data_IF_493251386334
#
_entry.id   IF_493251386334
#
_cell.length_a   1.000
_cell.length_b   1.000
_cell.length_c   1.000
_cell.angle_alpha   90.00
_cell.angle_beta   90.00
_cell.angle_gamma   90.00
#
_symmetry.space_group_name_H-M   'P 1'
#
loop_
_entity.id
_entity.type
_entity.pdbx_description
1 polymer ?
#
# COMPACT_ATOMS: atom_id res chain seq x y z
N UNK A 1 15.33 -16.24 41.51
CA UNK A 1 15.50 -16.20 42.77
C UNK A 1 15.43 -14.27 42.68
N UNK A 2 14.57 -13.89 43.83
CA UNK A 2 14.06 -12.51 43.94
C UNK A 2 14.88 -11.57 44.24
N UNK A 3 14.81 -10.21 44.49
CA UNK A 3 14.21 -9.32 44.83
C UNK A 3 13.84 -7.78 44.36
N UNK A 4 13.17 -7.29 44.40
CA UNK A 4 12.42 -5.80 45.26
C UNK A 4 13.39 -4.86 45.03
N UNK A 5 12.78 -3.57 44.30
CA UNK A 5 12.08 -2.80 44.98
C UNK A 5 13.10 -0.79 45.10
N UNK A 6 12.37 -0.23 44.34
CA UNK A 6 11.98 1.01 44.76
C UNK A 6 11.82 1.97 43.77
N UNK A 7 10.55 2.52 44.35
CA UNK A 7 9.93 4.01 42.96
C UNK A 7 11.06 4.97 43.37
N UNK A 8 11.02 6.25 42.70
CA UNK A 8 11.00 7.28 42.87
C UNK A 8 10.62 8.07 41.47
N UNK A 9 9.53 9.11 41.94
CA UNK A 9 8.58 9.86 41.70
C UNK A 9 9.37 11.32 41.36
N UNK A 10 9.11 11.82 40.39
CA UNK A 10 10.24 13.73 40.34
C UNK A 10 9.45 13.92 38.86
N UNK A 11 8.50 14.67 38.60
CA UNK A 11 8.07 15.94 38.34
C UNK A 11 8.64 17.03 37.29
N UNK A 12 7.35 17.17 36.65
CA UNK A 12 7.59 17.73 35.57
C UNK A 12 7.52 19.18 36.10
N UNK A 13 8.41 20.49 35.88
CA UNK A 13 8.37 21.91 35.96
C UNK A 13 8.08 22.48 34.25
N UNK A 14 6.86 23.03 34.30
CA UNK A 14 6.82 23.45 33.35
C UNK A 14 7.31 25.29 33.77
N UNK A 15 8.27 25.57 33.25
CA UNK A 15 8.44 27.03 32.73
C UNK A 15 7.54 27.91 31.50
N UNK A 16 6.77 28.56 32.76
CA UNK A 16 6.06 29.90 31.57
C UNK A 16 7.10 30.84 31.55
N UNK A 17 7.02 30.90 29.64
CA UNK A 17 7.50 32.16 29.08
C UNK A 17 6.00 32.59 27.98
N UNK A 18 5.32 33.40 28.62
CA UNK A 18 4.06 34.36 28.13
C UNK A 18 5.14 35.30 27.53
N UNK A 19 5.25 35.47 26.21
CA UNK A 19 5.16 36.23 25.24
C UNK A 19 4.12 37.10 24.84
N UNK A 20 3.53 38.16 25.07
CA UNK A 20 2.81 39.01 24.60
C UNK A 20 3.00 39.65 23.29
N UNK A 21 2.32 39.70 22.16
CA UNK A 21 1.88 40.44 21.13
C UNK A 21 0.22 40.54 20.54
N UNK A 22 0.23 41.77 19.85
CA UNK A 22 -0.77 42.55 19.85
C UNK A 22 -2.03 41.40 18.76
N UNK A 23 -3.46 41.63 19.18
CA UNK A 23 -4.28 41.21 18.19
C UNK A 23 -4.48 42.46 17.62
N UNK A 24 -4.46 42.59 16.45
CA UNK A 24 -5.04 43.93 15.77
C UNK A 24 -6.15 43.19 14.74
N UNK A 25 -7.14 43.08 14.78
CA UNK A 25 -8.64 43.00 13.86
C UNK A 25 -7.86 43.73 12.09
N UNK A 26 -8.68 42.66 11.44
CA UNK A 26 -8.85 43.61 9.97
C UNK A 26 -10.22 43.64 9.66
N UNK A 27 -10.25 44.78 9.00
CA UNK A 27 -11.95 44.94 8.57
C UNK A 27 -12.14 44.27 7.02
N UNK A 28 -13.72 44.19 7.47
CA UNK A 28 -14.31 43.66 5.80
C UNK A 28 -15.50 44.84 5.33
N UNK A 29 -14.85 44.71 4.13
CA UNK A 29 -15.06 45.57 2.95
C UNK A 29 -16.24 45.34 2.24
N UNK A 30 -17.50 46.14 2.14
CA UNK A 30 -18.13 46.70 1.42
C UNK A 30 -18.67 45.96 0.08
N UNK A 31 -19.65 44.82 -0.32
CA UNK A 31 -19.87 44.88 -1.25
C UNK A 31 -21.29 44.30 -1.91
N UNK A 32 -22.26 44.48 -2.67
CA UNK A 32 -23.98 44.57 -2.65
C UNK A 32 -23.85 43.73 -3.02
N UNK A 33 -24.97 42.88 -3.25
CA UNK A 33 -26.08 42.69 -5.08
C UNK A 33 -27.56 42.62 -3.90
N UNK A 34 -28.47 43.35 -4.63
CA UNK A 34 -29.68 43.13 -5.45
C UNK A 34 -30.70 41.58 -4.89
N UNK A 35 -31.75 41.55 -4.16
CA UNK A 35 -32.95 41.22 -3.36
C UNK A 35 -33.62 41.96 -5.25
N UNK A 36 -34.23 40.84 -5.86
CA UNK A 36 -35.86 41.47 -7.22
C UNK A 36 -37.27 40.40 -5.80
N UNK A 37 -37.95 41.81 -6.49
CA UNK A 37 -39.20 41.88 -5.98
C UNK A 37 -40.09 40.75 -7.01
N UNK A 38 -40.82 40.16 -6.52
CA UNK A 38 -42.21 40.44 -7.02
C UNK A 38 -43.30 40.95 -5.36
N UNK A 39 -44.43 41.46 -5.46
CA UNK A 39 -45.89 41.40 -4.87
C UNK A 39 -46.91 41.11 -5.32
N UNK A 40 -48.08 41.17 -4.84
CA UNK A 40 -48.14 41.53 -3.28
C UNK A 40 -49.38 40.48 -2.49
N UNK A 41 -49.99 40.36 -0.96
CA UNK A 41 -51.15 40.34 -0.66
C UNK A 41 -51.29 40.57 0.80
N UNK A 42 -52.06 41.41 0.51
CA UNK A 42 -52.68 42.08 1.60
C UNK A 42 -52.94 41.59 3.28
N UNK A 43 -51.99 42.26 4.89
CA UNK A 43 -53.09 43.48 5.39
C UNK A 43 -52.40 43.92 6.30
N UNK A 44 -52.06 44.86 5.93
CA UNK A 44 -52.38 46.06 7.17
C UNK A 44 -52.40 46.18 8.89
N UNK A 45 -50.89 46.24 9.42
CA UNK A 45 -51.04 46.80 10.12
C UNK A 45 -49.67 47.30 11.16
N UNK A 46 -49.48 48.98 10.69
CA UNK A 46 -48.57 49.85 11.12
C UNK A 46 -49.12 50.32 12.23
N UNK A 47 -47.78 49.80 13.71
CA UNK A 47 -47.38 50.63 14.62
C UNK A 47 -46.81 51.77 13.92
N UNK A 48 -47.16 53.26 14.38
CA UNK A 48 -46.46 54.38 14.69
C UNK A 48 -46.40 55.04 15.80
N UNK A 49 -45.07 55.04 16.46
CA UNK A 49 -45.11 55.67 17.49
C UNK A 49 -44.82 57.25 17.79
N UNK A 50 -45.73 57.79 18.73
CA UNK A 50 -45.46 58.61 19.96
C UNK A 50 -45.13 59.84 18.89
N UNK A 51 -46.09 60.71 18.80
CA UNK A 51 -45.59 61.99 18.58
C UNK A 51 -47.01 62.91 19.93
N UNK A 52 -46.68 63.45 20.75
CA UNK A 52 -47.33 64.39 21.75
C UNK A 52 -47.87 65.39 21.19
N UNK A 53 -49.33 65.37 21.06
CA UNK A 53 -49.83 66.39 20.38
C UNK A 53 -50.87 67.00 21.46
N UNK A 54 -50.50 67.75 22.69
CA UNK A 54 -51.28 68.50 23.14
C UNK A 54 -52.56 69.29 22.34
N UNK A 55 -53.72 68.61 22.98
CA UNK A 55 -55.22 68.76 22.15
C UNK A 55 -55.52 69.26 23.44
N UNK A 56 -55.81 70.72 23.28
CA UNK A 56 -56.91 71.66 23.66
C UNK A 56 -57.74 71.36 24.67
N UNK A 57 -58.25 71.05 25.87
CA UNK A 57 -59.20 71.41 26.28
C UNK A 57 -60.29 72.19 25.57
N UNK A 58 -60.85 71.92 24.45
CA UNK A 58 -61.35 72.59 23.94
C UNK A 58 -62.77 72.82 25.46
N UNK A 59 -62.49 74.02 25.93
CA UNK A 59 -63.71 74.82 26.99
C UNK A 59 -65.20 74.87 25.81
N UNK A 60 -65.84 73.46 26.01
CA UNK A 60 -66.96 73.78 26.14
C UNK A 60 -67.44 74.96 26.79
N UNK A 61 -67.54 76.12 26.64
CA UNK A 61 -68.33 76.98 27.10
C UNK A 61 -69.73 77.17 26.81
N UNK A 62 -70.46 76.23 27.51
CA UNK A 62 -71.73 76.31 28.00
C UNK A 62 -71.89 77.27 28.58
N UNK A 63 -72.11 78.50 27.51
CA UNK A 63 -73.37 79.70 27.98
C UNK A 63 -74.45 78.90 28.83
N UNK A 64 -74.47 78.89 29.90
CA UNK A 64 -75.30 78.30 30.43
C UNK A 64 -76.06 79.94 30.61
N UNK A 65 -77.20 80.50 30.02
CA UNK A 65 -78.05 81.57 30.08
C UNK A 65 -78.51 81.42 31.32
N UNK A 66 -77.17 82.07 32.14
CA UNK A 66 -78.21 82.61 33.61
C UNK A 66 -79.22 83.44 33.33
N UNK A 67 -80.63 83.36 32.89
CA UNK A 67 -81.77 84.01 32.94
C UNK A 67 -81.57 84.38 33.82
N UNK A 68 -81.76 85.49 34.11
CA UNK A 68 -81.52 86.66 35.46
C UNK A 68 -83.07 85.98 36.18
N UNK A 69 -83.36 85.83 37.76
CA UNK A 69 -84.21 85.90 38.13
C UNK A 69 -84.86 87.21 38.19
N UNK A 70 -85.50 88.06 37.70
CA UNK A 70 -86.10 88.99 37.61
C UNK A 70 -85.85 89.42 38.85
N UNK A 71 -85.48 90.91 39.22
CA UNK A 71 -86.13 92.14 39.85
C UNK A 71 -87.37 92.59 39.47
N UNK A 72 -88.46 91.43 39.68
CA UNK A 72 -90.02 91.96 40.00
C UNK A 72 -90.24 91.47 41.57
N UNK A 73 -90.19 92.20 42.27
CA UNK A 73 -91.01 92.20 43.45
C UNK A 73 -92.35 91.14 42.87
N UNK A 74 -92.20 89.88 43.76
CA UNK A 74 -94.06 89.48 44.19
C UNK A 74 -93.54 88.42 45.69
N UNK A 75 -94.25 88.95 46.43
CA UNK A 75 -94.39 87.98 47.60
C UNK A 75 -94.71 86.52 47.47
N UNK A 76 -93.14 86.22 46.97
CA UNK A 76 -93.23 84.53 47.37
C UNK A 76 -92.96 84.11 49.02
N UNK A 77 -93.80 83.57 49.74
CA UNK A 77 -94.36 83.02 50.63
C UNK A 77 -92.82 81.55 51.26
N UNK A 78 -92.33 82.31 52.07
CA UNK A 78 -90.97 81.27 52.91
C UNK A 78 -90.97 80.03 52.32
N UNK A 79 -92.52 79.51 52.71
CA UNK A 79 -92.74 78.13 52.05
C UNK A 79 -92.31 77.91 50.66
N UNK A 80 -93.09 78.81 49.54
CA UNK A 80 -92.44 78.47 48.60
C UNK A 80 -91.05 78.26 47.55
N UNK A 81 -90.48 79.31 48.67
CA UNK A 81 -88.70 79.17 48.31
C UNK A 81 -88.31 77.40 49.16
N UNK A 82 -89.03 76.97 49.98
CA UNK A 82 -88.45 75.85 50.60
C UNK A 82 -88.65 74.72 49.75
N UNK A 83 -90.12 74.84 48.99
CA UNK A 83 -90.14 73.97 48.15
C UNK A 83 -89.92 73.43 46.81
N UNK A 84 -89.18 74.85 46.56
CA UNK A 84 -88.49 74.97 44.92
C UNK A 84 -86.64 74.36 45.21
N UNK A 85 -86.24 74.85 46.63
CA UNK A 85 -84.93 74.07 47.29
C UNK A 85 -84.87 72.61 47.63
N UNK A 86 -86.15 72.23 47.87
CA UNK A 86 -86.23 70.80 47.72
C UNK A 86 -86.65 70.10 47.06
N UNK A 87 -87.13 70.73 46.07
CA UNK A 87 -87.33 69.75 44.55
C UNK A 87 -85.73 70.03 43.71
N UNK A 88 -84.94 71.35 43.71
CA UNK A 88 -83.76 71.00 43.30
C UNK A 88 -82.62 69.92 44.56
N UNK A 89 -82.69 69.60 45.21
CA UNK A 89 -82.17 69.29 46.32
C UNK A 89 -82.55 67.49 45.44
N UNK A 90 -83.66 67.19 45.61
CA UNK A 90 -84.31 65.74 44.83
C UNK A 90 -83.54 65.62 43.69
N UNK A 91 -83.74 66.94 42.64
CA UNK A 91 -82.97 66.44 41.24
C UNK A 91 -81.64 66.26 41.68
N UNK A 92 -80.45 66.64 42.35
CA UNK A 92 -79.80 66.49 42.66
C UNK A 92 -79.28 65.70 43.04
N UNK A 93 -80.00 64.95 44.10
CA UNK A 93 -79.56 63.68 44.41
C UNK A 93 -79.73 62.91 44.08
N UNK A 94 -80.86 62.86 42.86
CA UNK A 94 -81.13 61.64 42.03
C UNK A 94 -79.98 61.40 40.81
N UNK A 95 -79.60 63.06 40.54
CA UNK A 95 -78.54 63.21 39.89
C UNK A 95 -77.06 62.29 39.99
N UNK A 96 -76.77 63.21 41.04
CA UNK A 96 -75.87 61.98 42.04
C UNK A 96 -75.76 60.75 42.10
N UNK A 97 -77.05 60.04 42.28
CA UNK A 97 -76.81 58.90 42.52
C UNK A 97 -76.69 58.04 40.94
N UNK A 98 -77.48 58.53 40.32
CA UNK A 98 -76.78 58.09 38.33
C UNK A 98 -75.60 58.27 38.02
N UNK A 99 -75.06 59.34 38.42
CA UNK A 99 -73.35 59.41 38.71
C UNK A 99 -72.86 58.29 39.31
N UNK A 100 -73.01 58.33 40.40
CA UNK A 100 -72.80 56.73 41.29
C UNK A 100 -72.97 55.46 40.47
N UNK A 101 -73.82 55.34 39.51
CA UNK A 101 -74.47 54.03 39.12
C UNK A 101 -73.06 53.98 38.25
N UNK A 102 -73.24 55.23 37.26
CA UNK A 102 -72.29 55.22 35.98
C UNK A 102 -70.62 55.37 36.76
N UNK A 103 -70.23 56.00 37.72
CA UNK A 103 -69.04 55.53 38.47
C UNK A 103 -68.59 54.31 38.58
N UNK A 104 -69.85 53.38 39.19
CA UNK A 104 -69.53 51.94 39.63
C UNK A 104 -69.25 51.20 38.55
N UNK A 105 -70.31 51.52 37.39
CA UNK A 105 -70.07 50.98 35.85
C UNK A 105 -68.85 50.81 35.00
N UNK A 106 -67.99 52.09 34.87
CA UNK A 106 -67.03 52.16 34.66
C UNK A 106 -66.20 51.62 34.94
N UNK A 107 -65.86 52.02 36.69
CA UNK A 107 -65.13 51.28 37.49
C UNK A 107 -65.01 49.76 36.93
N UNK A 108 -65.79 48.92 37.01
CA UNK A 108 -66.02 47.47 36.66
C UNK A 108 -65.47 46.98 35.32
N UNK A 109 -66.10 47.64 34.22
CA UNK A 109 -65.36 47.63 32.84
C UNK A 109 -63.68 48.35 33.04
N UNK A 110 -63.54 48.94 33.87
CA UNK A 110 -61.75 49.32 33.88
C UNK A 110 -60.89 48.51 34.53
N UNK A 111 -61.63 47.78 35.74
CA UNK A 111 -61.11 46.69 35.83
C UNK A 111 -60.79 45.31 34.78
N UNK A 112 -62.35 45.13 34.14
CA UNK A 112 -62.31 43.95 33.56
C UNK A 112 -60.79 44.17 31.88
N UNK A 113 -60.90 45.78 31.72
CA UNK A 113 -60.16 45.64 30.77
C UNK A 113 -58.81 45.63 31.46
N UNK A 114 -58.77 45.98 32.57
CA UNK A 114 -56.72 45.71 32.95
C UNK A 114 -56.63 44.46 33.14
N UNK A 115 -57.63 43.61 33.67
CA UNK A 115 -57.11 42.12 33.80
C UNK A 115 -57.26 41.50 32.13
N UNK A 116 -57.39 42.35 31.32
CA UNK A 116 -57.48 41.73 30.14
C UNK A 116 -56.39 41.92 29.55
N UNK A 117 -55.23 43.30 29.57
CA UNK A 117 -54.58 43.52 29.78
C UNK A 117 -53.31 42.60 30.20
N UNK A 118 -53.28 42.93 31.54
CA UNK A 118 -52.42 42.02 32.05
C UNK A 118 -51.96 40.60 32.03
N UNK A 119 -53.61 39.61 31.49
CA UNK A 119 -53.89 38.14 31.14
C UNK A 119 -53.07 38.05 29.07
N UNK A 120 -53.19 39.07 28.20
CA UNK A 120 -52.03 39.08 27.58
C UNK A 120 -51.35 39.62 27.54
N UNK A 121 -50.53 40.36 28.54
CA UNK A 121 -49.32 40.84 28.51
C UNK A 121 -48.28 38.81 28.87
N UNK A 122 -48.89 38.81 29.55
CA UNK A 122 -48.48 37.35 30.88
C UNK A 122 -48.42 36.67 29.91
N UNK A 123 -49.48 36.11 28.34
CA UNK A 123 -49.39 35.30 27.41
C UNK A 123 -48.28 35.12 26.83
N UNK A 124 -47.88 36.74 26.51
CA UNK A 124 -46.94 36.64 25.21
C UNK A 124 -45.30 37.00 26.17
N UNK A 125 -45.60 37.43 27.36
CA UNK A 125 -44.37 36.87 28.00
C UNK A 125 -43.77 35.32 27.87
N UNK A 126 -45.06 34.51 27.77
CA UNK A 126 -45.04 33.23 28.29
C UNK A 126 -44.18 32.46 26.97
N UNK A 127 -44.85 33.00 25.95
CA UNK A 127 -44.49 32.93 24.20
C UNK A 127 -43.26 33.20 24.16
N UNK A 128 -42.60 34.61 24.31
CA UNK A 128 -41.27 35.11 24.18
C UNK A 128 -40.17 34.21 25.13
N UNK A 129 -40.76 34.04 26.41
CA UNK A 129 -39.69 32.87 27.48
C UNK A 129 -39.86 31.48 26.64
N UNK A 130 -40.68 31.00 26.33
CA UNK A 130 -40.36 29.69 25.33
C UNK A 130 -39.77 29.45 24.18
N UNK A 131 -40.07 30.56 23.20
CA UNK A 131 -39.17 30.70 22.12
C UNK A 131 -37.64 30.99 22.30
N UNK A 132 -37.33 31.86 23.82
CA UNK A 132 -35.97 31.80 24.26
C UNK A 132 -35.38 30.64 24.53
N UNK A 133 -36.39 30.01 25.15
CA UNK A 133 -35.61 28.32 25.51
C UNK A 133 -35.39 27.53 24.51
N UNK A 134 -36.50 27.94 23.76
CA UNK A 134 -36.08 26.74 22.09
C UNK A 134 -34.91 27.23 22.04
N UNK A 135 -34.49 28.52 21.46
CA UNK A 135 -33.51 28.97 21.01
C UNK A 135 -32.45 28.75 22.02
N UNK A 136 -32.03 28.58 23.03
CA UNK A 136 -30.48 28.44 24.10
C UNK A 136 -30.78 26.82 23.89
N UNK A 137 -31.74 25.89 23.90
CA UNK A 137 -31.40 24.57 24.04
C UNK A 137 -30.87 24.14 21.97
N UNK A 138 -31.21 24.82 21.48
CA UNK A 138 -30.40 24.52 19.69
C UNK A 138 -29.44 25.00 19.88
N UNK A 139 -28.98 26.38 20.18
CA UNK A 139 -27.25 26.62 20.31
C UNK A 139 -26.98 25.72 21.26
N UNK A 140 -27.39 25.36 22.64
CA UNK A 140 -26.71 24.25 23.33
C UNK A 140 -26.37 22.81 22.29
N UNK A 141 -27.75 22.32 21.76
CA UNK A 141 -27.23 21.17 20.90
C UNK A 141 -25.79 21.36 19.99
N UNK A 142 -26.16 22.53 19.20
CA UNK A 142 -25.22 22.66 18.04
C UNK A 142 -23.61 22.87 18.22
N UNK A 143 -23.49 23.82 19.39
CA UNK A 143 -22.46 24.15 20.30
C UNK A 143 -21.85 22.44 20.44
N UNK A 144 -22.68 21.93 21.40
CA UNK A 144 -22.20 20.37 21.78
C UNK A 144 -22.00 19.60 20.20
N UNK A 145 -22.72 19.54 19.52
CA UNK A 145 -21.98 18.84 18.07
C UNK A 145 -20.82 19.60 17.11
N UNK A 146 -20.40 20.63 17.40
CA UNK A 146 -19.37 21.27 16.87
C UNK A 146 -18.39 20.62 17.62
N UNK A 147 -18.37 20.84 19.03
CA UNK A 147 -17.21 20.10 20.09
C UNK A 147 -17.11 19.06 19.49
N UNK A 148 -17.89 18.05 19.90
CA UNK A 148 -17.88 16.58 18.99
C UNK A 148 -17.10 16.07 17.89
N UNK A 149 -17.42 17.55 16.62
CA UNK A 149 -17.06 17.33 15.08
C UNK A 149 -15.65 17.51 15.33
N UNK A 150 -15.14 18.73 16.63
CA UNK A 150 -13.67 19.16 16.33
C UNK A 150 -12.92 17.96 17.41
N UNK A 151 -13.46 17.63 18.28
CA UNK A 151 -12.54 16.36 18.66
C UNK A 151 -12.45 15.11 17.81
N UNK A 152 -13.79 14.96 16.84
CA UNK A 152 -13.56 13.95 16.06
C UNK A 152 -12.26 14.04 15.13
N UNK A 153 -12.26 14.92 14.32
CA UNK A 153 -11.16 15.51 13.33
C UNK A 153 -9.72 15.70 14.15
N UNK A 154 -9.84 16.39 15.47
CA UNK A 154 -8.49 16.10 16.40
C UNK A 154 -8.12 14.39 16.26
N UNK A 155 -9.13 13.58 16.58
CA UNK A 155 -8.72 12.37 16.94
C UNK A 155 -8.02 11.76 15.63
N UNK A 156 -8.87 11.99 14.70
CA UNK A 156 -8.36 11.75 13.33
C UNK A 156 -6.86 12.21 12.51
N UNK A 157 -6.53 13.54 12.90
CA UNK A 157 -5.63 13.89 13.03
C UNK A 157 -4.36 13.65 13.57
N UNK A 158 -4.65 12.56 14.83
CA UNK A 158 -3.62 12.46 15.63
C UNK A 158 -3.43 10.68 14.54
N UNK A 159 -4.48 10.07 14.59
CA UNK A 159 -4.43 8.66 13.82
C UNK A 159 -3.79 8.69 12.88
N UNK A 160 -3.83 10.07 12.01
CA UNK A 160 -3.15 9.89 10.70
C UNK A 160 -1.17 10.23 10.70
N UNK A 161 -1.10 10.65 11.73
CA UNK A 161 0.00 11.64 12.35
C UNK A 161 0.98 10.33 12.99
N UNK A 162 -0.11 9.63 13.78
CA UNK A 162 0.98 8.05 14.35
C UNK A 162 0.82 7.25 13.01
N UNK A 163 0.00 7.52 12.17
CA UNK A 163 0.34 5.75 11.37
C UNK A 163 1.41 6.57 10.14
N UNK A 164 1.17 7.84 9.88
CA UNK A 164 2.75 8.46 9.05
C UNK A 164 3.90 8.04 9.54
N UNK A 165 4.26 8.17 11.04
CA UNK A 165 5.04 8.24 12.03
C UNK A 165 5.68 6.98 11.71
N UNK A 166 4.30 5.90 11.95
CA UNK A 166 4.86 4.38 11.94
C UNK A 166 5.03 3.80 10.71
N UNK A 167 5.10 4.87 9.46
CA UNK A 167 5.24 4.07 8.40
C UNK A 167 6.22 4.71 8.12
N UNK A 168 7.06 5.95 8.37
CA UNK A 168 8.33 6.46 8.59
C UNK A 168 9.47 5.53 9.24
N UNK A 169 8.98 5.14 10.13
CA UNK A 169 9.70 4.34 11.50
C UNK A 169 9.93 3.07 10.55
N UNK A 170 8.72 2.24 10.14
CA UNK A 170 8.85 1.02 9.44
C UNK A 170 10.07 1.25 8.02
N UNK A 171 9.93 2.55 7.21
CA UNK A 171 10.86 2.54 6.06
C UNK A 171 12.28 2.96 6.83
N UNK A 172 12.58 3.59 7.70
CA UNK A 172 13.75 3.63 8.72
C UNK A 172 14.44 2.58 8.71
N UNK A 173 13.53 1.50 9.52
CA UNK A 173 14.07 0.22 9.51
C UNK A 173 14.22 -0.28 8.32
N UNK A 174 14.15 -0.37 7.55
CA UNK A 174 13.67 -1.25 5.89
C UNK A 174 14.82 -0.37 5.19
N UNK A 175 15.55 0.76 5.42
CA UNK A 175 16.51 1.16 4.74
C UNK A 175 17.83 1.28 5.74
N UNK A 176 17.85 0.82 7.34
CA UNK A 176 18.91 0.64 8.19
C UNK A 176 19.06 -0.89 7.70
N UNK A 177 18.39 -2.04 6.60
CA UNK A 177 18.45 -2.97 6.61
C UNK A 177 18.83 -2.82 5.54
N UNK A 178 18.77 -1.95 4.53
CA UNK A 178 19.46 -1.95 3.57
C UNK A 178 20.52 -1.66 3.37
N UNK A 179 21.13 -0.65 3.92
CA UNK A 179 22.11 0.01 4.38
C UNK A 179 23.58 -1.00 4.72
N UNK A 180 22.94 -2.10 5.44
CA UNK A 180 23.69 -3.43 5.88
C UNK A 180 24.21 -4.42 4.58
N UNK A 181 23.37 -4.12 3.25
CA UNK A 181 23.37 -4.99 2.08
C UNK A 181 24.63 -4.05 1.43
N UNK A 182 25.73 -4.50 1.02
CA UNK A 182 26.89 -4.22 -0.02
C UNK A 182 25.75 -4.48 -1.38
N UNK A 183 25.70 -3.46 -2.24
CA UNK A 183 25.08 -4.18 -3.27
C UNK A 183 25.53 -4.92 -4.40
N UNK A 184 26.94 -4.62 -4.26
CA UNK A 184 27.95 -5.44 -5.57
C UNK A 184 28.35 -6.77 -4.22
N UNK A 185 27.48 -6.88 -3.42
CA UNK A 185 27.76 -8.91 -3.06
C UNK A 185 26.31 -9.14 -3.12
N UNK A 186 25.46 -8.86 -3.43
CA UNK A 186 23.74 -9.43 -3.26
C UNK A 186 23.76 -9.19 -5.00
N UNK A 187 24.00 -8.83 -5.66
CA UNK A 187 23.71 -8.89 -7.57
C UNK A 187 24.91 -10.07 -7.95
N UNK A 188 25.94 -10.20 -7.44
CA UNK A 188 26.94 -11.43 -7.04
C UNK A 188 25.81 -13.10 -7.70
N UNK A 189 26.37 -13.29 -9.11
CA UNK A 189 25.25 -15.03 -8.68
C UNK A 189 26.45 -15.90 -7.79
N UNK A 190 25.77 -16.88 -7.05
CA UNK A 190 26.48 -18.08 -6.55
C UNK A 190 27.33 -18.36 -6.69
N UNK A 191 27.64 -18.74 -8.69
CA UNK A 191 28.82 -19.13 -9.35
C UNK A 191 29.70 -18.20 -9.51
N UNK A 192 29.57 -17.11 -9.31
CA UNK A 192 30.60 -15.46 -8.75
C UNK A 192 31.38 -15.60 -8.00
N UNK A 193 30.11 -15.63 -6.57
CA UNK A 193 30.88 -16.15 -5.21
C UNK A 193 31.42 -17.61 -4.99
N UNK A 194 31.31 -18.37 -5.60
CA UNK A 194 32.09 -19.28 -5.59
C UNK A 194 33.38 -19.61 -6.58
N UNK A 195 33.17 -18.77 -7.48
CA UNK A 195 34.64 -18.24 -8.48
C UNK A 195 35.60 -17.74 -8.03
N UNK A 196 35.16 -16.89 -6.70
CA UNK A 196 35.94 -15.83 -5.66
C UNK A 196 36.67 -16.53 -4.73
N UNK A 197 35.77 -17.37 -4.16
CA UNK A 197 36.32 -18.55 -2.70
C UNK A 197 37.88 -19.35 -3.57
N UNK A 198 36.90 -19.96 -4.78
CA UNK A 198 38.21 -20.72 -5.23
C UNK A 198 39.92 -19.68 -5.92
N UNK A 199 39.31 -18.18 -6.61
CA UNK A 199 40.58 -18.01 -6.71
C UNK A 199 41.03 -16.99 -5.80
N UNK A 200 40.36 -17.39 -4.34
CA UNK A 200 40.88 -15.92 -3.23
C UNK A 200 42.25 -16.38 -3.00
N UNK A 201 43.61 -15.45 -3.00
CA UNK A 201 44.55 -15.21 -2.75
C UNK A 201 45.23 -15.58 -1.31
N UNK A 202 43.88 -15.00 -0.56
CA UNK A 202 43.70 -14.87 1.08
C UNK A 202 42.80 -15.49 1.74
N UNK A 203 43.06 -16.32 3.06
CA UNK A 203 42.08 -16.76 4.07
C UNK A 203 40.90 -15.78 4.61
N UNK A 204 41.30 -14.50 4.57
CA UNK A 204 40.52 -13.38 4.86
C UNK A 204 39.51 -13.05 3.74
N UNK A 205 40.10 -13.07 2.78
CA UNK A 205 38.80 -13.28 1.45
C UNK A 205 37.87 -14.40 1.09
N UNK A 206 38.46 -15.78 1.62
CA UNK A 206 37.71 -16.78 1.03
C UNK A 206 36.71 -16.91 2.76
N UNK A 207 37.20 -16.46 3.92
CA UNK A 207 36.25 -16.02 5.05
C UNK A 207 35.25 -15.05 4.50
N UNK A 208 35.37 -13.76 4.25
CA UNK A 208 34.62 -12.97 3.56
C UNK A 208 33.52 -13.19 2.63
N UNK A 209 34.04 -14.11 1.46
CA UNK A 209 33.35 -14.47 0.36
C UNK A 209 32.11 -16.04 0.74
N UNK A 210 32.71 -16.63 1.48
CA UNK A 210 31.85 -17.72 2.92
C UNK A 210 30.86 -16.59 4.09
N UNK A 211 31.13 -15.84 4.15
CA UNK A 211 30.03 -15.46 4.97
C UNK A 211 28.78 -14.53 4.28
N UNK A 212 29.30 -14.06 2.98
CA UNK A 212 28.14 -13.65 1.90
C UNK A 212 27.18 -15.45 1.67
N UNK A 213 27.80 -16.11 1.15
CA UNK A 213 27.06 -17.16 0.85
C UNK A 213 25.88 -17.58 2.05
N UNK A 214 26.48 -17.92 3.54
CA UNK A 214 26.01 -17.99 4.52
C UNK A 214 24.72 -17.35 4.91
N UNK A 215 24.92 -16.17 4.68
CA UNK A 215 23.72 -15.18 5.03
C UNK A 215 22.64 -15.07 3.90
N UNK A 216 23.43 -15.16 2.27
CA UNK A 216 22.03 -15.49 1.13
C UNK A 216 21.66 -16.82 1.43
N UNK A 217 21.87 -17.78 1.85
CA UNK A 217 21.65 -18.97 2.16
C UNK A 217 20.58 -18.86 3.64
N UNK A 218 20.95 -18.14 4.82
CA UNK A 218 19.91 -18.06 5.40
C UNK A 218 18.68 -16.81 5.61
N UNK A 219 19.22 -15.83 4.82
CA UNK A 219 18.12 -14.79 3.89
C UNK A 219 16.91 -15.58 3.02
N UNK A 220 17.45 -16.57 2.31
CA UNK A 220 16.77 -17.22 1.29
C UNK A 220 15.90 -18.28 2.20
N UNK A 221 16.14 -18.98 2.79
CA UNK A 221 15.84 -19.94 3.90
C UNK A 221 14.15 -18.86 4.54
N UNK A 222 14.64 -18.47 4.89
CA UNK A 222 13.71 -17.16 5.88
C UNK A 222 12.61 -16.81 5.57
N UNK A 223 12.91 -16.45 3.93
CA UNK A 223 12.49 -15.46 3.28
C UNK A 223 11.28 -16.88 2.50
N UNK A 224 11.31 -18.03 2.29
CA UNK A 224 10.91 -19.16 2.13
C UNK A 224 9.92 -19.59 3.17
N UNK A 225 10.41 -19.14 4.58
CA UNK A 225 9.38 -19.85 5.68
C UNK A 225 8.48 -18.66 5.83
N UNK A 226 8.52 -17.35 5.40
CA UNK A 226 7.80 -15.96 5.88
C UNK A 226 6.33 -16.42 4.72
N UNK A 227 7.30 -16.58 3.27
CA UNK A 227 6.37 -16.47 2.22
C UNK A 227 4.72 -17.89 2.62
N UNK A 228 5.71 -18.66 3.13
CA UNK A 228 4.59 -20.28 3.72
C UNK A 228 3.65 -19.83 5.06
N UNK A 229 4.24 -19.13 5.76
CA UNK A 229 3.24 -18.53 6.85
C UNK A 229 2.23 -17.80 6.48
N UNK A 230 2.56 -16.63 5.08
CA UNK A 230 1.68 -16.14 4.57
C UNK A 230 0.84 -16.30 3.91
N UNK A 231 0.69 -17.61 2.71
CA UNK A 231 0.32 -18.27 2.09
C UNK A 231 -0.68 -19.02 3.38
N UNK A 232 0.16 -19.90 4.36
CA UNK A 232 -1.04 -20.42 5.36
C UNK A 232 -2.22 -19.64 5.70
N UNK A 233 -1.69 -18.27 6.59
CA UNK A 233 -2.51 -17.48 6.92
C UNK A 233 -3.84 -17.17 5.96
N UNK A 234 -3.22 -16.75 4.74
CA UNK A 234 -4.18 -16.13 3.64
C UNK A 234 -5.27 -17.90 3.84
N UNK A 235 -4.31 -18.92 3.55
CA UNK A 235 -5.80 -19.68 3.56
C UNK A 235 -6.41 -19.84 4.52
N UNK A 236 -6.60 -19.90 5.86
CA UNK A 236 -7.04 -19.64 6.97
C UNK A 236 -8.35 -18.81 7.09
N UNK A 237 -7.31 -17.38 6.63
CA UNK A 237 -8.93 -15.94 6.71
C UNK A 237 -9.87 -16.34 5.46
N UNK A 238 -9.12 -16.83 4.63
CA UNK A 238 -10.03 -17.14 2.98
C UNK A 238 -11.22 -18.15 3.90
N UNK A 239 -10.53 -19.82 4.62
CA UNK A 239 -11.27 -20.44 5.14
C UNK A 239 -12.60 -20.04 6.03
N UNK A 240 -12.00 -19.18 7.35
CA UNK A 240 -12.79 -18.45 8.08
C UNK A 240 -14.07 -17.37 7.76
N UNK A 241 -13.81 -16.50 6.74
CA UNK A 241 -14.25 -16.16 5.67
C UNK A 241 -15.23 -16.60 4.88
N UNK A 242 -15.32 -18.03 4.40
CA UNK A 242 -16.18 -19.01 4.00
C UNK A 242 -17.05 -19.48 4.97
N UNK A 243 -16.66 -19.81 5.71
CA UNK A 243 -17.30 -20.61 7.10
C UNK A 243 -18.55 -19.30 7.87
N UNK A 244 -17.98 -18.24 7.70
CA UNK A 244 -18.72 -16.92 8.69
C UNK A 244 -20.14 -16.80 7.97
N UNK A 245 -19.62 -16.45 5.85
CA UNK A 245 -20.75 -16.82 5.28
C UNK A 245 -21.57 -18.17 5.41
N UNK A 246 -21.45 -19.16 5.70
CA UNK A 246 -22.43 -20.48 5.70
C UNK A 246 -22.90 -20.26 7.18
N UNK A 247 -22.44 -19.52 7.91
CA UNK A 247 -23.14 -19.77 9.16
C UNK A 247 -24.31 -18.59 9.04
N UNK A 248 -24.25 -17.56 8.31
CA UNK A 248 -24.90 -16.14 8.04
C UNK A 248 -26.06 -16.78 7.50
N UNK A 249 -26.09 -17.86 5.78
CA UNK A 249 -26.42 -18.11 5.18
C UNK A 249 -27.72 -19.37 5.65
N UNK A 250 -27.13 -19.83 6.84
CA UNK A 250 -28.15 -21.29 7.33
C UNK A 250 -28.87 -20.02 8.44
N UNK A 251 -28.11 -18.98 8.81
CA UNK A 251 -29.62 -18.04 10.09
C UNK A 251 -30.56 -17.55 9.32
N UNK A 252 -29.99 -17.07 8.10
CA UNK A 252 -31.19 -16.21 7.17
C UNK A 252 -31.99 -17.63 6.27
N UNK A 253 -31.45 -18.52 6.42
CA UNK A 253 -32.20 -19.93 6.47
C UNK A 253 -33.34 -20.12 6.71
N UNK A 254 -33.15 -20.62 8.25
CA UNK A 254 -33.81 -20.56 9.69
C UNK A 254 -34.84 -19.32 10.28
N UNK A 255 -34.25 -18.13 9.70
CA UNK A 255 -35.17 -16.89 9.76
C UNK A 255 -36.59 -17.05 8.38
N UNK A 256 -36.48 -17.47 7.73
CA UNK A 256 -37.11 -18.00 6.86
C UNK A 256 -37.81 -18.73 6.59
N UNK A 257 -37.77 -20.19 7.30
CA UNK A 257 -38.60 -21.07 7.50
C UNK A 257 -39.03 -20.67 8.68
N UNK A 258 -38.94 -19.74 9.74
CA UNK A 258 -39.60 -19.33 10.53
C UNK A 258 -40.48 -18.14 10.06
N UNK A 259 -40.30 -18.02 9.18
CA UNK A 259 -41.50 -16.35 8.54
C UNK A 259 -42.41 -17.15 7.73
N UNK A 260 -41.95 -18.57 7.22
CA UNK A 260 -42.93 -19.29 6.50
C UNK A 260 -44.00 -20.30 7.62
N UNK A 261 -43.41 -20.42 8.19
CA UNK A 261 -44.23 -21.13 9.31
C UNK A 261 -45.24 -20.16 10.24
N UNK A 262 -44.81 -19.06 10.52
CA UNK A 262 -45.58 -17.87 10.94
C UNK A 262 -46.31 -16.98 10.06
N UNK A 263 -46.44 -16.81 8.49
CA UNK A 263 -47.04 -16.29 7.56
C UNK A 263 -47.87 -17.21 7.06
N UNK A 264 -47.91 -18.70 7.43
CA UNK A 264 -49.14 -19.83 7.25
C UNK A 264 -50.32 -19.61 8.17
N UNK A 265 -50.69 -18.38 8.72
CA UNK A 265 -51.50 -18.63 9.41
C UNK A 265 -52.22 -17.32 9.02
N UNK A 266 -51.54 -16.38 8.25
CA UNK A 266 -52.19 -14.97 7.45
C UNK A 266 -52.83 -15.30 6.03
N UNK A 267 -53.85 -15.17 5.99
CA UNK A 267 -53.94 -15.87 4.13
C UNK A 267 -53.90 -14.83 3.06
N UNK A 268 -53.84 -13.25 3.53
CA UNK A 268 -53.81 -12.05 3.02
C UNK A 268 -52.50 -11.90 2.04
N UNK A 269 -51.77 -12.74 2.47
CA UNK A 269 -49.84 -12.94 2.06
C UNK A 269 -49.50 -13.53 0.72
N UNK A 270 -49.82 -14.86 -0.18
CA UNK A 270 -49.84 -15.74 -0.88
C UNK A 270 -49.62 -15.05 -1.75
N UNK A 271 -49.87 -14.16 -2.25
CA UNK A 271 -50.06 -13.53 -3.88
C UNK A 271 -48.45 -12.50 -4.03
N UNK A 272 -47.91 -11.59 -3.25
CA UNK A 272 -46.82 -11.11 -3.24
C UNK A 272 -45.84 -11.99 -2.34
N UNK A 273 -45.60 -12.87 -1.88
CA UNK A 273 -44.87 -13.80 -1.17
C UNK A 273 -44.26 -14.65 -2.06
N UNK A 274 -45.48 -14.85 -2.90
CA UNK A 274 -44.95 -16.09 -3.89
C UNK A 274 -44.26 -15.59 -5.45
N UNK A 275 -44.57 -14.17 -5.84
CA UNK A 275 -43.53 -13.42 -7.13
C UNK A 275 -42.44 -12.77 -6.19
N UNK A 276 -42.38 -13.23 -4.93
CA UNK A 276 -40.60 -13.17 -4.48
C UNK A 276 -40.34 -13.96 -4.22
N UNK A 277 -40.90 -14.90 -4.24
CA UNK A 277 -39.93 -16.50 -4.07
C UNK A 277 -39.91 -16.91 -5.34
N UNK A 278 -40.42 -16.64 -5.92
CA UNK A 278 -40.50 -16.90 -8.09
C UNK A 278 -38.90 -15.85 -8.14
N UNK A 279 -38.93 -14.61 -7.77
CA UNK A 279 -37.48 -13.83 -7.93
C UNK A 279 -36.40 -14.58 -7.30
N UNK A 280 -36.21 -15.06 -6.09
CA UNK A 280 -35.01 -15.53 -5.35
C UNK A 280 -35.06 -16.58 -6.01
N UNK A 281 -35.80 -17.97 -6.24
CA UNK A 281 -35.63 -19.04 -7.08
C UNK A 281 -34.84 -18.68 -8.45
N UNK A 282 -35.56 -17.44 -9.23
CA UNK A 282 -34.15 -17.15 -10.48
C UNK A 282 -33.47 -16.41 -10.33
N UNK A 283 -33.06 -15.86 -9.17
CA UNK A 283 -31.74 -15.40 -8.48
C UNK A 283 -30.97 -16.70 -8.43
N UNK A 284 -31.40 -17.42 -7.66
CA UNK A 284 -30.45 -18.25 -6.46
C UNK A 284 -30.25 -19.54 -8.40
N UNK A 285 -31.06 -19.86 -9.31
CA UNK A 285 -30.81 -20.65 -10.43
C UNK A 285 -29.33 -19.57 -11.41
N UNK A 286 -29.81 -18.55 -11.76
CA UNK A 286 -28.51 -17.83 -12.04
C UNK A 286 -27.47 -17.50 -10.99
N UNK A 287 -27.24 -17.82 -9.84
CA UNK A 287 -25.96 -17.42 -9.38
C UNK A 287 -25.28 -19.31 -9.83
N UNK A 288 -26.16 -20.02 -9.51
CA UNK A 288 -26.32 -21.43 -9.82
C UNK A 288 -25.08 -21.72 -11.23
N UNK A 289 -25.55 -21.42 -12.24
CA UNK A 289 -25.39 -21.41 -13.56
C UNK A 289 -23.99 -20.60 -13.63
N UNK A 290 -24.12 -19.52 -13.10
CA UNK A 290 -22.60 -19.01 -13.20
C UNK A 290 -21.51 -19.40 -12.55
N UNK A 291 -21.99 -20.26 -11.29
CA UNK A 291 -20.99 -21.31 -10.50
C UNK A 291 -20.66 -22.20 -11.67
N UNK A 292 -21.55 -23.19 -11.94
CA UNK A 292 -21.17 -23.93 -13.07
C UNK A 292 -20.66 -23.40 -13.84
N UNK A 293 -20.85 -22.14 -14.90
CA UNK A 293 -19.71 -21.57 -15.43
C UNK A 293 -18.67 -21.49 -15.38
N UNK A 294 -18.32 -20.79 -14.12
CA UNK A 294 -17.04 -20.52 -13.51
C UNK A 294 -16.02 -21.79 -13.34
N UNK A 295 -16.70 -22.61 -12.65
CA UNK A 295 -16.04 -24.11 -12.22
C UNK A 295 -15.53 -24.54 -13.98
N UNK A 296 -16.53 -24.81 -14.89
CA UNK A 296 -15.83 -25.16 -16.24
C UNK A 296 -14.68 -23.90 -16.97
N UNK A 297 -14.58 -22.60 -16.19
CA UNK A 297 -13.50 -21.72 -16.58
C UNK A 297 -12.29 -22.63 -15.94
N UNK A 298 -12.77 -22.60 -14.60
CA UNK A 298 -11.53 -22.94 -14.45
C UNK A 298 -10.85 -24.09 -14.15
N UNK A 299 -11.89 -25.92 -14.62
CA UNK A 299 -11.00 -26.57 -15.46
C UNK A 299 -10.37 -26.59 -16.82
N UNK A 300 -10.89 -25.46 -17.57
CA UNK A 300 -10.22 -25.10 -18.88
C UNK A 300 -9.09 -24.74 -18.26
N UNK A 301 -8.33 -23.48 -17.40
CA UNK A 301 -7.85 -22.73 -16.96
C UNK A 301 -6.73 -24.30 -16.42
N UNK A 302 -6.70 -25.02 -15.43
CA UNK A 302 -6.50 -25.85 -14.77
C UNK A 302 -5.52 -26.49 -15.90
N UNK A 303 -6.09 -27.24 -17.19
CA UNK A 303 -5.81 -28.00 -18.03
C UNK A 303 -4.56 -27.25 -18.67
N UNK A 304 -4.65 -25.94 -18.93
CA UNK A 304 -4.43 -25.23 -19.89
C UNK A 304 -2.92 -24.83 -19.04
N UNK A 305 -2.69 -24.67 -17.53
CA UNK A 305 -1.40 -24.92 -16.74
C UNK A 305 -0.96 -26.28 -16.79
N UNK A 306 -1.16 -26.87 -16.92
CA UNK A 306 -0.81 -28.85 -16.92
C UNK A 306 -0.18 -28.66 -18.20
N UNK A 307 -0.53 -28.23 -19.52
CA UNK A 307 -0.24 -28.34 -20.49
C UNK A 307 1.00 -27.80 -20.28
N UNK A 308 0.87 -26.28 -20.01
CA UNK A 308 2.35 -25.29 -20.19
C UNK A 308 3.34 -26.09 -19.19
N UNK A 309 3.13 -27.20 -18.04
CA UNK A 309 4.05 -27.42 -16.99
C UNK A 309 4.62 -28.61 -17.84
N UNK A 310 4.02 -29.44 -18.58
CA UNK A 310 4.46 -30.02 -20.05
C UNK A 310 5.07 -29.81 -20.74
N UNK A 311 4.99 -28.90 -21.48
CA UNK A 311 5.59 -28.29 -22.23
C UNK A 311 7.31 -27.43 -21.59
N UNK A 312 6.92 -27.04 -20.52
CA UNK A 312 8.31 -26.04 -20.11
C UNK A 312 9.29 -27.32 -19.53
N UNK A 313 8.43 -28.48 -19.23
CA UNK A 313 9.40 -29.60 -18.46
C UNK A 313 10.19 -30.47 -20.07
N UNK A 314 9.64 -30.59 -21.12
CA UNK A 314 10.10 -30.87 -22.06
C UNK A 314 10.99 -30.26 -22.72
N UNK A 315 10.84 -28.46 -22.88
CA UNK A 315 11.68 -27.34 -23.19
C UNK A 315 12.92 -27.46 -22.25
N UNK A 316 12.98 -27.75 -20.88
CA UNK A 316 13.73 -27.79 -20.02
C UNK A 316 15.13 -29.06 -20.36
N UNK A 317 14.67 -30.49 -20.68
CA UNK A 317 14.99 -31.67 -20.85
C UNK A 317 15.55 -31.29 -21.93
N UNK A 318 15.00 -30.78 -22.92
CA UNK A 318 15.71 -30.82 -24.56
C UNK A 318 16.82 -29.81 -24.25
N UNK A 319 16.43 -28.71 -23.91
CA UNK A 319 17.68 -28.03 -23.70
C UNK A 319 19.12 -28.47 -23.09
N UNK A 320 18.62 -29.70 -21.79
CA UNK A 320 19.75 -30.32 -21.37
C UNK A 320 20.13 -31.28 -22.52
N UNK A 321 19.86 -31.67 -22.91
CA UNK A 321 20.01 -32.48 -24.00
C UNK A 321 20.99 -32.00 -25.24
N UNK A 322 20.72 -30.53 -25.62
CA UNK A 322 21.52 -30.03 -26.57
C UNK A 322 23.09 -29.18 -25.96
N UNK A 323 22.81 -29.35 -24.21
CA UNK A 323 24.20 -29.03 -24.25
C UNK A 323 25.26 -29.88 -23.45
N UNK A 324 24.51 -31.08 -23.33
CA UNK A 324 24.99 -32.87 -23.34
C UNK A 324 25.96 -33.06 -24.77
N UNK A 325 24.83 -33.11 -25.37
CA UNK A 325 25.47 -33.22 -26.95
C UNK A 325 26.27 -32.15 -27.19
N UNK A 326 26.51 -31.06 -27.04
CA UNK A 326 27.87 -29.87 -26.99
C UNK A 326 28.75 -30.40 -26.58
N UNK A 327 28.74 -30.66 -25.00
CA UNK A 327 29.81 -31.22 -24.60
C UNK A 327 30.61 -32.54 -25.23
N UNK A 328 29.94 -33.82 -25.57
CA UNK A 328 29.96 -34.75 -25.51
C UNK A 328 30.90 -34.62 -27.36
N UNK A 329 29.92 -33.81 -28.49
CA UNK A 329 31.00 -33.21 -29.04
C UNK A 329 32.30 -32.80 -28.96
N UNK A 330 32.44 -31.64 -27.99
CA UNK A 330 33.16 -31.31 -27.83
C UNK A 330 34.57 -32.03 -27.09
N UNK A 331 34.19 -33.19 -26.67
CA UNK A 331 35.16 -34.34 -25.79
C UNK A 331 35.33 -35.10 -27.58
N UNK A 332 34.60 -35.50 -28.22
CA UNK A 332 35.02 -36.60 -29.09
C UNK A 332 35.89 -35.58 -29.95
N UNK A 333 35.65 -34.21 -30.61
CA UNK A 333 36.79 -33.53 -30.91
C UNK A 333 38.11 -33.27 -30.18
N UNK A 334 38.29 -33.71 -29.23
CA UNK A 334 39.45 -33.36 -28.44
C UNK A 334 39.97 -35.10 -28.50
N UNK A 335 39.44 -35.87 -28.76
CA UNK A 335 39.83 -37.41 -28.98
C UNK A 335 40.45 -37.59 -30.04
N UNK A 336 39.64 -37.34 -31.34
CA UNK A 336 40.13 -37.33 -32.52
C UNK A 336 41.40 -36.40 -32.82
N UNK A 337 41.54 -35.16 -32.19
CA UNK A 337 42.78 -34.61 -32.42
C UNK A 337 44.20 -34.96 -32.11
N UNK A 338 43.66 -35.82 -30.61
CA UNK A 338 44.42 -36.68 -29.85
C UNK A 338 44.99 -37.78 -30.60
N UNK A 339 44.12 -38.69 -31.73
CA UNK A 339 44.39 -39.93 -32.37
C UNK A 339 45.14 -39.09 -33.50
N UNK A 340 44.56 -38.00 -33.83
CA UNK A 340 45.38 -37.54 -35.32
C UNK A 340 46.78 -37.69 -35.07
N UNK A 341 46.92 -36.63 -33.76
CA UNK A 341 48.48 -36.59 -33.38
C UNK A 341 48.74 -37.60 -32.77
N UNK A 342 48.59 -38.30 -32.41
CA UNK A 342 49.62 -39.86 -32.23
C UNK A 342 49.69 -40.78 -33.72
N UNK A 343 48.42 -40.74 -35.04
CA UNK A 343 49.02 -41.31 -36.21
C UNK A 343 50.21 -40.68 -36.48
N UNK A 344 50.19 -39.08 -36.44
CA UNK A 344 51.06 -38.32 -37.04
C UNK A 344 52.83 -38.46 -36.14
N UNK A 345 52.66 -38.82 -34.77
CA UNK A 345 53.63 -39.20 -34.78
C UNK A 345 54.38 -40.76 -35.20
N UNK A 346 53.28 -41.77 -35.42
CA UNK A 346 53.85 -43.11 -35.79
C UNK A 346 53.94 -42.93 -37.33
N UNK A 347 53.47 -42.51 -38.13
CA UNK A 347 53.87 -41.89 -39.51
C UNK A 347 55.10 -41.52 -39.62
N UNK A 348 55.86 -40.63 -38.95
CA UNK A 348 57.02 -39.77 -38.69
C UNK A 348 57.83 -41.30 -38.26
N UNK A 349 57.58 -42.14 -37.18
CA UNK A 349 58.25 -42.69 -36.75
C UNK A 349 58.56 -44.15 -37.68
N UNK A 350 57.50 -44.40 -38.46
CA UNK A 350 57.62 -45.29 -39.35
C UNK A 350 58.80 -44.69 -40.73
N UNK A 351 58.40 -43.52 -41.03
CA UNK A 351 59.23 -43.17 -42.18
C UNK A 351 60.73 -43.15 -41.58
N UNK A 352 60.74 -42.55 -40.37
CA UNK A 352 62.12 -42.66 -39.92
C UNK A 352 62.94 -44.27 -39.89
N UNK A 353 62.21 -45.40 -39.77
CA UNK A 353 62.47 -46.74 -39.28
C UNK A 353 62.90 -47.04 -40.55
N UNK A 354 62.12 -46.74 -42.32
CA UNK A 354 62.36 -47.08 -43.52
C UNK A 354 64.01 -46.34 -44.05
N UNK A 355 63.51 -45.08 -43.49
CA UNK A 355 65.27 -44.50 -43.47
C UNK A 355 66.64 -45.19 -42.69
N UNK A 356 66.52 -45.59 -41.45
CA UNK A 356 67.20 -46.35 -41.02
C UNK A 356 67.64 -47.65 -41.44
N UNK A 357 66.38 -48.47 -42.42
CA UNK A 357 66.59 -49.39 -42.48
C UNK A 357 67.55 -50.09 -43.59
N UNK A 358 67.10 -48.52 -44.82
CA UNK A 358 67.80 -48.46 -45.84
C UNK A 358 69.07 -48.20 -45.64
N UNK A 359 69.45 -47.06 -44.62
CA UNK A 359 70.90 -47.04 -43.99
C UNK A 359 71.56 -48.34 -43.77
N UNK A 360 71.10 -49.06 -43.05
CA UNK A 360 71.77 -50.45 -42.98
C UNK A 360 71.55 -50.94 -43.46
N UNK A 361 71.12 -51.08 -44.78
CA UNK A 361 71.02 -52.21 -45.74
C UNK A 361 72.32 -51.81 -46.79
N UNK A 362 72.47 -50.14 -47.49
CA UNK A 362 73.87 -49.62 -47.52
C UNK A 362 75.03 -49.87 -47.09
N UNK A 363 75.15 -49.87 -45.48
CA UNK A 363 76.11 -49.68 -44.99
C UNK A 363 76.68 -51.45 -44.89
N UNK A 364 75.90 -52.78 -45.09
CA UNK A 364 75.72 -53.72 -45.04
C UNK A 364 76.57 -53.88 -46.08
N UNK A 365 76.09 -53.76 -47.75
CA UNK A 365 76.91 -53.37 -48.96
C UNK A 365 78.16 -53.41 -48.90
N UNK A 366 77.97 -51.84 -48.37
CA UNK A 366 79.52 -51.00 -48.59
C UNK A 366 80.67 -51.96 -48.18
N UNK A 367 80.28 -52.77 -46.69
CA UNK A 367 80.89 -53.37 -45.79
C UNK A 367 81.86 -54.89 -46.49
N UNK A 368 80.63 -55.33 -47.25
CA UNK A 368 80.61 -56.62 -48.11
C UNK A 368 81.51 -56.14 -49.52
N UNK A 369 81.24 -54.94 -49.93
CA UNK A 369 82.69 -54.44 -51.33
C UNK A 369 83.66 -54.42 -50.02
N UNK A 370 84.36 -53.61 -49.36
CA UNK A 370 85.26 -53.34 -48.70
C UNK A 370 86.05 -54.64 -47.91
N UNK A 371 85.46 -55.43 -47.86
CA UNK A 371 85.99 -57.25 -47.26
C UNK A 371 86.41 -57.71 -48.65
N UNK A 372 85.38 -57.74 -49.73
CA UNK A 372 86.16 -58.13 -50.95
C UNK A 372 87.65 -57.45 -52.04
N UNK A 373 87.34 -56.36 -51.52
CA UNK A 373 88.36 -55.28 -51.58
C UNK A 373 89.76 -55.70 -50.60
N UNK A 374 89.55 -56.20 -49.80
CA UNK A 374 90.94 -56.77 -48.42
C UNK A 374 90.99 -57.70 -49.09
N UNK A 375 90.40 -58.56 -49.10
CA UNK A 375 90.60 -60.41 -49.43
C UNK A 375 91.73 -60.17 -51.11
N UNK A 376 91.27 -59.42 -51.78
CA UNK A 376 92.03 -58.91 -53.27
C UNK A 376 93.71 -58.20 -53.13
N UNK A 377 93.58 -57.63 -51.46
CA UNK A 377 94.51 -56.50 -51.53
C UNK A 377 95.43 -57.99 -50.36
N UNK A 378 95.22 -58.78 -49.83
CA UNK A 378 95.45 -59.73 -49.36
C UNK A 378 96.29 -60.85 -50.26
N UNK A 379 95.02 -61.22 -51.02
CA UNK A 379 95.97 -62.00 -51.89
C UNK A 379 97.02 -61.71 -52.91
N UNK A 380 96.93 -60.34 -53.06
CA UNK A 380 98.10 -59.26 -54.32
C UNK A 380 99.32 -59.52 -53.08
N UNK A 381 99.02 -59.27 -51.80
CA UNK A 381 100.13 -58.84 -51.40
C UNK A 381 101.03 -60.57 -50.59
N UNK A 382 100.06 -61.69 -50.70
CA UNK A 382 101.02 -63.06 -50.53
C UNK A 382 101.56 -63.04 -51.94
N UNK A 383 101.09 -63.01 -53.44
CA UNK A 383 101.48 -62.80 -54.65
C UNK A 383 103.49 -62.47 -54.46
N UNK A 384 102.78 -60.63 -53.79
CA UNK A 384 104.36 -60.34 -53.60
C UNK A 384 105.33 -60.80 -53.44
N UNK A 385 104.84 -61.25 -51.93
CA UNK A 385 105.47 -61.96 -50.64
C UNK A 385 106.38 -63.56 -51.40
N UNK A 386 105.51 -63.61 -52.39
CA UNK A 386 106.03 -65.28 -52.29
C UNK A 386 107.15 -64.47 -54.07
N UNK A 387 106.74 -63.90 -54.10
CA UNK A 387 107.98 -63.14 -55.37
C UNK A 387 109.29 -62.36 -54.83
N UNK A 388 108.86 -62.26 -53.82
CA UNK A 388 110.27 -61.55 -52.98
C UNK A 388 111.01 -62.42 -51.99
N UNK A 389 110.06 -63.45 -51.76
CA UNK A 389 110.94 -64.63 -51.64
C UNK A 389 111.37 -65.47 -52.45
N UNK A 390 110.79 -66.37 -53.30
CA UNK A 390 111.57 -66.37 -54.39
C UNK A 390 112.93 -65.66 -55.17
N UNK A 391 112.60 -64.43 -55.02
CA UNK A 391 113.96 -62.97 -55.49
C UNK A 391 115.02 -63.34 -54.18
N UNK A 392 114.82 -63.39 -52.82
CA UNK A 392 115.58 -63.74 -51.87
C UNK A 392 116.42 -64.93 -52.01
N UNK A 393 115.49 -66.03 -52.04
CA UNK A 393 116.53 -67.24 -52.84
C UNK A 393 117.51 -67.41 -53.59
N UNK A 394 116.74 -66.32 -54.87
CA UNK A 394 117.81 -66.30 -56.16
C UNK A 394 119.32 -65.29 -55.63
N UNK A 395 118.89 -64.25 -54.73
CA UNK A 395 119.96 -63.16 -54.32
C UNK A 395 120.49 -64.44 -53.44
N UNK A 396 120.58 -65.32 -52.72
CA UNK A 396 121.17 -66.37 -51.72
C UNK A 396 122.07 -67.44 -52.77
N UNK A 397 121.21 -67.42 -53.77
CA UNK A 397 121.98 -68.92 -54.44
C UNK A 397 122.56 -67.71 -55.80
N UNK A 398 122.90 -66.59 -55.89
CA UNK A 398 123.41 -65.40 -56.38
C UNK A 398 124.80 -65.23 -55.65
N UNK A 399 124.65 -65.17 -54.26
CA UNK A 399 125.42 -64.31 -53.50
C UNK A 399 126.48 -65.66 -52.85
N UNK A 400 125.89 -66.91 -52.62
CA UNK A 400 126.49 -68.02 -52.54
C UNK A 400 127.25 -68.35 -53.79
N UNK A 401 126.82 -68.13 -55.05
CA UNK A 401 127.82 -68.24 -56.12
C UNK A 401 129.30 -67.38 -56.91
N UNK A 402 128.60 -65.71 -56.09
CA UNK A 402 129.80 -65.00 -56.22
C UNK A 402 130.56 -65.17 -54.72
N UNK A 403 130.12 -65.57 -53.65
CA UNK A 403 130.78 -65.78 -52.26
C UNK A 403 131.64 -67.31 -52.20
N UNK A 404 131.01 -68.06 -53.31
CA UNK A 404 132.20 -69.24 -53.61
C UNK A 404 132.78 -68.63 -54.77
N UNK A 405 133.75 -68.65 -54.62
CA UNK A 405 134.86 -68.30 -55.83
C UNK A 405 134.76 -69.15 -56.75
N UNK A 406 134.75 -69.52 -58.09
CA UNK A 406 135.98 -69.81 -58.90
C UNK A 406 135.89 -68.55 -60.13
N UNK A 407 136.55 -67.42 -59.92
CA UNK A 407 136.59 -66.44 -60.44
C UNK A 407 138.00 -67.29 -61.50
N UNK A 408 137.80 -67.91 -62.57
CA UNK A 408 138.83 -68.69 -63.46
C UNK A 408 139.13 -67.62 -64.55
N UNK A 409 140.32 -66.61 -64.43
CA UNK A 409 140.69 -65.87 -65.27
C UNK A 409 141.52 -67.08 -66.40
N UNK A 410 141.00 -66.67 -67.43
CA UNK A 410 141.77 -67.13 -68.64
C UNK A 410 141.29 -66.34 -69.43
N UNK A 411 142.90 -65.75 -69.95
CA UNK A 411 143.49 -65.07 -71.32
C UNK A 411 142.25 -65.97 -72.71
#
# INVERSE_FOLDING_TARGET
VNSKGSMHQKSNELVNEATYESTELPEQRSRNFQVVSPHPGDETAHCTAGKSNIMDHRSNDLHCECTNPCQVTSDFSKEETIALLLKELNILKASNKKLQEKLSKEDKEHRKLKLKLELQEKATEAQIAEKTAALVEEVYLAQKERDEAIMSRLQLANEERDEAIARAKHMEMSLKLLENINPEENDMTLQELLNRINNADTGVAIQKNGAIIVDRIYKTKECKKRITAEEMNAVIEERDAALSQCKRLEQELHHLKEQKQTSANNMRHLTAENNQERALKAKLLAMQQARETAVQQYKKLEEEIQTLRVYYSLHKSLSQEENLKDQFNLTLSTYEEALKNRENIVSITQQQNEELATQLQQALTDRANMELELQHAVEASRTANDKVQKLERLVDVLRKKVGTGTMRTVI
#
